data_IF_219774761304
#
_entry.id   IF_219774761304
#
_cell.length_a   1.000
_cell.length_b   1.000
_cell.length_c   1.000
_cell.angle_alpha   90.00
_cell.angle_beta   90.00
_cell.angle_gamma   90.00
#
_symmetry.space_group_name_H-M   'P 1'
#
loop_
_entity.id
_entity.type
_entity.pdbx_description
1 polymer ?
#
# COMPACT_ATOMS: atom_id res chain seq x y z
N UNK A 1 -7.83 5.92 15.24
CA UNK A 1 -6.80 5.97 15.40
C UNK A 1 -5.74 5.23 14.66
N UNK A 2 -4.96 6.04 14.11
CA UNK A 2 -3.82 5.34 12.72
C UNK A 2 -2.90 4.52 13.65
N UNK A 3 -2.94 3.13 13.85
CA UNK A 3 -1.31 2.48 14.29
C UNK A 3 -0.85 2.12 13.02
N UNK A 4 0.82 2.23 13.51
CA UNK A 4 1.44 1.64 12.65
C UNK A 4 3.01 0.62 13.28
N UNK A 5 3.02 -0.15 12.37
CA UNK A 5 3.68 -1.58 12.62
C UNK A 5 5.16 -0.80 11.24
N UNK A 6 6.37 -1.43 12.04
CA UNK A 6 7.68 -1.62 11.13
C UNK A 6 7.72 -3.40 11.03
N UNK A 7 7.56 -3.43 9.15
CA UNK A 7 7.61 -4.62 9.06
C UNK A 7 8.49 -5.56 8.81
N UNK A 8 9.25 -4.82 8.27
CA UNK A 8 10.82 -5.53 8.16
C UNK A 8 11.75 -3.80 7.80
N UNK A 9 13.03 -3.64 7.10
CA UNK A 9 13.77 -2.23 6.81
C UNK A 9 13.25 -1.33 5.90
N UNK A 10 12.17 -1.92 4.64
CA UNK A 10 11.67 -1.48 3.79
C UNK A 10 10.23 -1.44 3.73
N UNK A 11 9.67 -1.55 4.72
CA UNK A 11 7.76 -1.78 4.88
C UNK A 11 7.52 -1.49 5.75
N UNK A 12 6.34 -0.61 6.23
CA UNK A 12 5.61 -0.33 7.16
C UNK A 12 4.49 -0.26 6.70
N UNK A 13 3.46 -1.20 7.66
CA UNK A 13 2.12 -1.11 7.55
C UNK A 13 1.22 0.41 8.60
N UNK A 14 0.19 0.62 8.06
CA UNK A 14 -0.76 1.62 8.59
C UNK A 14 -2.28 0.99 9.18
N UNK A 15 -3.03 0.86 9.73
CA UNK A 15 -4.06 0.96 9.68
C UNK A 15 -4.96 1.92 10.58
N UNK A 16 -6.24 1.97 10.74
CA UNK A 16 -6.93 2.42 11.34
C UNK A 16 -8.58 1.67 11.18
N UNK A 17 -9.79 1.64 12.82
CA UNK A 17 -10.57 1.63 13.04
C UNK A 17 -11.84 1.20 12.21
N UNK A 18 -11.92 2.70 11.48
CA UNK A 18 -12.68 3.73 10.27
C UNK A 18 -12.22 2.99 9.09
N UNK A 19 -10.89 2.29 8.95
CA UNK A 19 -10.97 1.80 7.65
C UNK A 19 -11.10 0.42 7.38
N UNK A 20 -12.16 0.03 6.67
CA UNK A 20 -13.21 -1.03 6.46
C UNK A 20 -13.94 -0.62 5.42
N UNK A 21 -13.98 -2.03 4.12
CA UNK A 21 -15.13 -2.35 3.16
C UNK A 21 -16.39 -2.89 3.61
N UNK A 22 -17.55 -2.55 3.11
CA UNK A 22 -18.85 -3.21 3.24
C UNK A 22 -19.45 -3.87 1.63
N UNK A 23 -19.63 -5.26 1.97
CA UNK A 23 -19.94 -5.65 0.84
C UNK A 23 -21.91 -6.01 0.50
N UNK A 24 -22.49 -5.86 -0.79
CA UNK A 24 -23.26 -5.94 -0.67
C UNK A 24 -24.49 -6.76 0.31
N UNK A 25 -23.54 -8.06 0.67
CA UNK A 25 -24.44 -9.29 1.43
C UNK A 25 -24.10 -8.54 3.01
N UNK A 26 -23.83 -7.17 3.66
CA UNK A 26 -23.49 -6.80 4.44
C UNK A 26 -22.43 -7.26 5.50
N UNK A 27 -21.62 -7.73 4.88
CA UNK A 27 -20.58 -8.39 5.58
C UNK A 27 -19.50 -7.13 5.06
N UNK A 28 -18.41 -6.95 6.30
CA UNK A 28 -17.92 -6.06 6.40
C UNK A 28 -16.13 -6.48 6.73
N UNK A 29 -15.24 -6.12 6.00
CA UNK A 29 -13.64 -6.11 6.01
C UNK A 29 -13.04 -5.27 6.38
N UNK A 30 -12.20 -5.42 7.41
CA UNK A 30 -11.45 -4.17 8.51
C UNK A 30 -10.19 -4.04 7.07
N UNK A 31 -9.55 -3.31 6.86
CA UNK A 31 -8.60 -3.51 5.91
C UNK A 31 -7.43 -1.96 6.63
N UNK A 32 -6.21 -2.47 6.03
CA UNK A 32 -5.09 -1.74 6.38
C UNK A 32 -4.03 -1.69 4.59
N UNK A 33 -2.84 -0.55 5.26
CA UNK A 33 -2.36 -0.26 4.11
C UNK A 33 -1.04 -0.61 4.32
N UNK A 34 -0.04 -1.12 3.67
CA UNK A 34 1.23 -1.38 3.51
C UNK A 34 1.83 -0.49 2.39
N UNK A 35 2.99 0.01 3.02
CA UNK A 35 4.09 1.11 2.50
C UNK A 35 5.04 0.04 2.01
N UNK A 36 5.65 -0.09 1.14
CA UNK A 36 7.18 -0.51 0.52
C UNK A 36 8.25 0.52 0.14
N UNK A 37 9.21 0.84 0.97
CA UNK A 37 10.52 1.51 0.10
C UNK A 37 10.96 0.78 -1.04
N UNK A 38 10.43 0.60 -2.34
CA UNK A 38 11.42 0.43 -3.72
C UNK A 38 12.60 0.63 -4.16
N UNK A 39 13.70 0.09 -3.93
CA UNK A 39 15.00 0.93 -4.86
C UNK A 39 15.22 0.14 -6.20
N UNK A 40 14.45 1.18 -7.37
CA UNK A 40 14.61 1.00 -8.76
C UNK A 40 16.00 1.15 -9.55
N UNK A 41 17.32 1.11 -8.29
CA UNK A 41 18.25 1.27 -9.20
C UNK A 41 18.88 0.26 -10.01
N UNK A 42 18.45 -0.98 -9.75
CA UNK A 42 19.13 -2.16 -11.02
C UNK A 42 17.80 -2.54 -11.84
N UNK A 43 17.04 -1.59 -11.99
CA UNK A 43 16.02 -1.54 -12.75
C UNK A 43 16.61 -0.72 -14.48
N UNK A 44 15.87 -1.46 -15.59
CA UNK A 44 16.65 -1.16 -16.88
C UNK A 44 15.81 0.56 -17.23
N UNK A 45 16.75 1.61 -16.91
CA UNK A 45 16.30 3.23 -17.17
C UNK A 45 16.40 3.54 -15.67
N UNK A 46 16.80 3.05 -14.25
CA UNK A 46 16.97 3.54 -13.45
C UNK A 46 18.95 3.95 -12.88
N UNK A 47 19.11 2.93 -13.47
CA UNK A 47 21.06 2.96 -13.20
C UNK A 47 21.20 3.80 -12.03
N UNK A 48 22.63 4.76 -12.22
CA UNK A 48 22.71 5.41 -11.43
C UNK A 48 21.84 6.61 -11.04
N UNK A 49 20.91 6.90 -10.73
CA UNK A 49 20.04 7.64 -10.62
C UNK A 49 19.86 8.11 -9.05
N UNK A 50 20.42 9.20 -8.71
CA UNK A 50 20.08 9.83 -7.81
C UNK A 50 18.97 9.56 -7.05
N UNK A 51 17.82 9.50 -7.25
CA UNK A 51 16.55 9.39 -6.74
C UNK A 51 15.77 8.24 -7.25
N UNK A 52 16.58 6.72 -6.92
CA UNK A 52 15.84 5.92 -7.50
C UNK A 52 14.89 4.84 -6.63
N UNK A 53 14.62 5.21 -5.45
CA UNK A 53 13.92 4.83 -4.45
C UNK A 53 12.53 5.67 -4.51
N UNK A 54 11.53 4.64 -4.54
CA UNK A 54 9.95 4.85 -4.53
C UNK A 54 9.16 4.34 -3.70
N UNK A 55 8.00 4.82 -2.97
CA UNK A 55 7.08 4.07 -2.25
C UNK A 55 5.70 3.33 -3.02
N UNK A 56 5.81 2.16 -2.59
CA UNK A 56 4.56 1.38 -3.46
C UNK A 56 3.39 1.42 -2.27
N UNK A 57 2.12 1.61 -2.16
CA UNK A 57 1.48 1.47 -1.51
C UNK A 57 0.29 0.49 -1.79
N UNK A 58 -0.19 -0.50 -0.70
CA UNK A 58 -1.04 -1.48 -1.39
C UNK A 58 -2.22 -1.72 -0.10
N UNK A 59 -3.13 -1.94 -0.68
CA UNK A 59 -4.85 -2.77 0.51
C UNK A 59 -4.39 -3.74 0.53
N UNK A 60 -4.52 -4.34 1.99
CA UNK A 60 -4.58 -5.82 2.34
C UNK A 60 -6.04 -5.45 3.63
N UNK A 61 -6.79 -6.63 3.71
CA UNK A 61 -7.62 -7.08 4.72
C UNK A 61 -6.64 -7.12 6.13
N UNK A 62 -7.44 -6.60 7.00
CA UNK A 62 -6.59 -6.56 8.38
C UNK A 62 -6.42 -8.44 8.61
N UNK A 63 -5.46 -8.88 9.40
CA UNK A 63 -5.35 -10.36 9.87
C UNK A 63 -6.77 -10.93 10.10
N UNK A 64 -7.56 -9.59 11.29
CA UNK A 64 -9.08 -10.31 11.65
C UNK A 64 -9.82 -11.14 11.28
N UNK A 65 -9.67 -10.50 9.90
CA UNK A 65 -10.38 -10.44 8.15
C UNK A 65 -10.38 -11.57 7.18
N UNK A 66 -8.90 -12.33 8.13
CA UNK A 66 -8.41 -13.33 6.73
C UNK A 66 -9.00 -14.41 7.09
N UNK A 67 -9.52 -14.85 5.60
CA UNK A 67 -9.92 -16.72 5.75
C UNK A 67 -9.08 -17.47 6.52
N UNK A 68 -9.29 -18.86 7.08
CA UNK A 68 -8.50 -19.80 7.81
C UNK A 68 -7.45 -20.25 6.52
N UNK A 69 -8.36 -20.70 5.18
CA UNK A 69 -6.91 -21.12 4.78
C UNK A 69 -5.96 -20.41 4.26
N UNK A 70 -6.64 -19.21 4.04
CA UNK A 70 -5.70 -17.69 3.51
C UNK A 70 -4.56 -17.77 4.33
N UNK A 71 -4.48 -17.94 5.83
CA UNK A 71 -3.82 -17.76 6.98
C UNK A 71 -3.02 -18.87 7.09
N UNK A 72 -3.46 -20.46 6.87
CA UNK A 72 -2.51 -21.45 6.63
C UNK A 72 -1.72 -21.44 5.20
N UNK A 73 -2.28 -21.11 4.12
CA UNK A 73 -1.56 -20.67 3.22
C UNK A 73 0.12 -20.04 3.30
N UNK A 74 -0.53 -18.80 4.13
CA UNK A 74 1.07 -17.83 4.01
C UNK A 74 2.17 -18.30 5.11
N UNK A 75 1.47 -18.68 6.26
CA UNK A 75 2.23 -19.20 7.47
C UNK A 75 2.68 -20.48 7.57
N UNK A 76 3.74 -20.59 7.45
CA UNK A 76 4.11 -21.76 8.14
C UNK A 76 4.81 -22.18 9.75
N UNK A 77 4.49 -21.13 10.79
CA UNK A 77 3.80 -21.37 11.82
C UNK A 77 2.62 -21.40 12.24
N UNK A 78 2.27 -22.39 13.25
CA UNK A 78 1.02 -23.15 13.65
C UNK A 78 0.63 -21.42 14.09
N UNK A 79 1.29 -20.59 15.11
CA UNK A 79 0.91 -19.49 15.83
C UNK A 79 1.64 -18.08 15.40
N UNK A 80 1.67 -18.07 14.36
CA UNK A 80 2.69 -16.31 13.82
C UNK A 80 1.81 -15.13 14.48
N UNK A 81 3.31 -14.30 14.86
CA UNK A 81 3.15 -12.81 14.96
C UNK A 81 1.88 -11.92 13.81
N UNK A 82 1.12 -11.35 14.91
CA UNK A 82 0.30 -10.81 13.67
C UNK A 82 1.10 -9.52 12.80
N UNK A 83 2.17 -9.11 13.20
CA UNK A 83 3.21 -8.55 12.06
C UNK A 83 3.78 -9.51 11.00
N UNK A 84 3.92 -10.77 11.49
CA UNK A 84 4.45 -11.64 10.64
C UNK A 84 3.44 -12.11 9.46
N UNK A 85 2.11 -12.25 10.62
CA UNK A 85 1.30 -12.49 9.40
C UNK A 85 0.89 -11.70 7.95
N UNK A 86 0.79 -10.37 8.41
CA UNK A 86 0.86 -9.38 7.66
C UNK A 86 1.91 -9.17 6.53
N UNK A 87 2.79 -9.25 7.27
CA UNK A 87 3.94 -9.57 6.46
C UNK A 87 3.76 -10.58 5.10
N UNK A 88 3.67 -11.77 5.34
CA UNK A 88 3.90 -13.08 4.80
C UNK A 88 2.33 -12.73 3.98
N UNK A 89 1.16 -12.44 4.41
CA UNK A 89 0.12 -12.23 3.80
C UNK A 89 0.40 -11.22 2.53
N UNK A 90 1.39 -10.11 2.51
CA UNK A 90 1.80 -9.41 1.77
C UNK A 90 2.92 -9.98 0.73
N UNK A 91 4.09 -10.64 0.78
CA UNK A 91 4.92 -11.01 0.03
C UNK A 91 4.34 -12.17 -0.69
N UNK A 92 2.97 -12.88 -0.27
CA UNK A 92 2.59 -14.30 -0.79
C UNK A 92 1.48 -13.68 -2.02
N UNK A 93 0.77 -12.83 -1.27
CA UNK A 93 -0.71 -12.33 -2.68
C UNK A 93 -0.22 -11.18 -2.78
N UNK A 94 0.19 -10.22 -2.28
CA UNK A 94 0.12 -8.57 -2.17
C UNK A 94 -1.08 -8.44 -2.03
N UNK A 95 -1.31 -6.90 -2.05
CA UNK A 95 -2.21 -6.23 -1.85
C UNK A 95 -3.08 -5.74 -2.86
N UNK A 96 -3.89 -4.57 -3.04
CA UNK A 96 -4.56 -3.75 -4.21
C UNK A 96 -3.88 -2.69 -4.27
N UNK A 97 -3.12 -2.46 -5.43
CA UNK A 97 -2.43 -1.36 -5.15
C UNK A 97 -2.87 0.00 -5.79
N UNK A 98 -2.43 1.15 -4.92
CA UNK A 98 -2.76 2.72 -4.77
C UNK A 98 -1.80 3.76 -4.60
N UNK A 99 -2.06 4.47 -5.86
CA UNK A 99 -1.19 5.80 -5.91
C UNK A 99 -1.78 6.66 -5.28
N UNK A 100 -1.42 6.86 -3.75
CA UNK A 100 -1.71 7.97 -3.49
C UNK A 100 -1.60 9.11 -3.30
N UNK A 101 -0.22 9.53 -4.31
CA UNK A 101 0.23 10.98 -5.61
C UNK A 101 -1.01 11.27 -5.78
N UNK A 102 -1.66 10.06 -6.72
CA UNK A 102 -2.64 10.37 -7.46
C UNK A 102 -4.18 10.46 -7.15
N UNK A 103 -3.88 10.26 -6.15
CA UNK A 103 -5.81 10.57 -5.21
C UNK A 103 -5.10 12.17 -4.19
N UNK A 104 -3.80 13.24 -4.45
CA UNK A 104 -3.96 14.03 -3.39
C UNK A 104 -4.97 15.44 -4.89
N UNK A 105 -5.47 15.91 -3.60
CA UNK A 105 -5.88 16.97 -4.37
C UNK A 105 -4.27 18.33 -4.69
N UNK A 106 -4.78 18.54 -6.40
CA UNK A 106 -3.49 19.49 -6.72
C UNK A 106 -2.71 20.36 -5.79
N UNK A 107 -3.40 21.28 -4.95
CA UNK A 107 -2.88 21.84 -3.52
C UNK A 107 -2.30 21.68 -2.55
N UNK A 108 -1.98 19.94 -2.13
CA UNK A 108 -1.32 19.00 -0.91
C UNK A 108 -0.01 19.09 -1.51
N UNK A 109 0.01 18.82 -3.26
CA UNK A 109 1.63 18.83 -3.45
C UNK A 109 2.53 19.92 -3.20
N UNK A 110 2.05 21.46 -3.73
CA UNK A 110 3.07 22.25 -3.59
C UNK A 110 3.83 22.66 -2.67
N UNK A 111 3.47 22.15 -1.45
CA UNK A 111 3.91 23.54 -0.10
C UNK A 111 4.49 22.39 1.46
N UNK A 112 3.36 21.58 1.47
CA UNK A 112 3.69 20.70 2.94
C UNK A 112 4.95 19.22 2.73
N UNK A 113 4.64 18.51 1.64
CA UNK A 113 5.45 17.68 1.28
C UNK A 113 6.70 18.25 1.25
N UNK A 114 7.63 19.10 0.80
CA UNK A 114 9.03 19.30 -0.60
C UNK A 114 9.45 19.68 1.72
N UNK A 115 8.68 20.01 2.46
CA UNK A 115 9.41 20.48 3.61
C UNK A 115 10.25 19.16 4.28
N UNK A 116 9.44 18.02 3.72
CA UNK A 116 9.75 16.34 4.96
C UNK A 116 10.77 15.49 4.17
N UNK A 117 10.85 15.38 2.88
CA UNK A 117 12.17 14.92 2.53
C UNK A 117 12.76 15.73 1.16
N UNK A 118 13.64 15.35 0.92
CA UNK A 118 14.48 15.57 -0.88
C UNK A 118 13.95 14.86 -1.76
N UNK A 119 13.06 15.20 -2.22
CA UNK A 119 12.57 14.45 -3.20
C UNK A 119 11.56 14.82 -4.78
N UNK A 120 11.78 14.44 -5.36
CA UNK A 120 11.39 14.61 -7.20
C UNK A 120 9.81 13.64 -7.43
N UNK A 121 8.90 14.55 -8.25
CA UNK A 121 7.98 13.76 -8.50
C UNK A 121 8.31 13.74 -10.17
N UNK A 122 8.44 12.20 -10.29
CA UNK A 122 8.18 12.06 -11.99
C UNK A 122 7.07 10.87 -12.59
N UNK A 123 7.06 11.25 -14.13
CA UNK A 123 6.00 10.14 -14.97
C UNK A 123 6.50 9.15 -14.86
N UNK A 124 6.22 7.66 -13.81
CA UNK A 124 6.43 6.58 -14.18
C UNK A 124 5.54 5.46 -14.88
N UNK A 125 6.01 4.68 -16.39
CA UNK A 125 5.07 4.41 -16.48
C UNK A 125 4.72 3.06 -16.06
N UNK A 126 3.68 2.41 -15.71
CA UNK A 126 2.89 1.30 -15.36
C UNK A 126 2.79 0.24 -16.54
N UNK A 127 2.76 -1.04 -15.95
CA UNK A 127 2.52 -2.19 -16.96
C UNK A 127 1.25 -2.08 -17.54
N UNK A 128 0.23 -1.15 -17.50
CA UNK A 128 -0.47 -0.98 -18.39
C UNK A 128 -0.75 -0.09 -19.59
N UNK A 129 0.98 0.53 -19.54
CA UNK A 129 1.17 1.39 -20.12
C UNK A 129 0.82 3.00 -19.79
N UNK A 130 -0.52 3.57 -18.65
CA UNK A 130 -0.29 4.54 -18.81
C UNK A 130 0.79 5.19 -17.67
N UNK A 131 1.43 6.47 -17.97
CA UNK A 131 1.81 7.23 -16.90
C UNK A 131 1.42 7.97 -15.87
N UNK A 132 1.78 7.35 -14.65
CA UNK A 132 1.14 7.86 -13.34
C UNK A 132 2.35 9.00 -12.85
N UNK A 133 1.90 10.07 -12.02
CA UNK A 133 3.01 10.56 -11.33
C UNK A 133 3.32 9.64 -9.91
N UNK A 134 4.55 9.61 -9.52
CA UNK A 134 5.60 8.67 -8.33
C UNK A 134 6.31 9.64 -7.57
N UNK A 135 6.48 9.71 -6.49
CA UNK A 135 7.75 10.40 -5.39
C UNK A 135 9.07 9.64 -5.58
N UNK A 136 9.54 10.03 -6.21
CA UNK A 136 10.90 9.58 -5.96
C UNK A 136 12.38 10.02 -4.79
N UNK A 137 12.96 9.18 -4.53
CA UNK A 137 13.59 9.58 -2.82
C UNK A 137 14.86 8.99 -3.07
N UNK A 138 16.26 9.57 -2.51
CA UNK A 138 17.19 9.46 -2.27
C UNK A 138 17.55 7.61 -1.88
N UNK A 139 16.92 7.78 -0.59
CA UNK A 139 17.18 6.61 -0.15
C UNK A 139 16.07 5.87 0.96
N UNK A 140 16.06 4.58 0.88
CA UNK A 140 14.70 3.78 1.72
C UNK A 140 14.46 4.58 2.80
N UNK A 141 15.22 5.23 3.66
CA UNK A 141 15.48 5.90 4.84
C UNK A 141 14.47 7.23 4.56
N UNK A 142 14.81 8.08 3.70
CA UNK A 142 14.08 9.07 2.93
C UNK A 142 12.47 8.73 2.67
N UNK A 143 12.29 7.91 2.46
CA UNK A 143 11.73 7.14 1.68
C UNK A 143 10.20 6.90 3.03
N UNK A 144 10.72 6.29 3.81
CA UNK A 144 10.10 5.63 5.06
C UNK A 144 9.52 6.35 6.10
N UNK A 145 10.70 7.71 6.36
CA UNK A 145 10.18 9.02 7.11
C UNK A 145 9.45 9.93 6.33
N UNK A 146 9.31 9.65 5.16
CA UNK A 146 8.20 10.86 4.37
C UNK A 146 6.76 10.18 4.39
N UNK A 147 7.15 8.69 4.30
CA UNK A 147 5.60 7.63 4.51
C UNK A 147 5.48 7.54 6.14
N UNK A 148 5.53 7.85 6.73
CA UNK A 148 5.26 8.18 8.31
C UNK A 148 4.67 9.54 8.94
N UNK A 149 5.67 10.62 8.02
CA UNK A 149 5.23 11.75 8.56
C UNK A 149 4.03 12.69 7.44
N UNK A 150 3.93 11.63 6.27
CA UNK A 150 3.09 12.51 5.41
C UNK A 150 2.00 11.01 4.46
N UNK A 151 2.72 10.01 3.91
CA UNK A 151 1.90 9.45 3.26
C UNK A 151 0.40 8.54 4.57
N UNK A 152 1.14 8.14 5.51
CA UNK A 152 0.20 7.58 6.35
C UNK A 152 -0.76 8.30 6.65
N UNK A 153 -0.58 9.89 7.09
CA UNK A 153 -1.37 10.99 7.50
C UNK A 153 -2.49 11.43 6.72
N UNK A 154 -1.82 11.17 5.28
CA UNK A 154 -2.81 11.47 4.20
C UNK A 154 -3.78 10.05 4.02
N UNK A 155 -3.39 8.76 4.46
CA UNK A 155 -3.96 7.45 4.03
C UNK A 155 -6.03 7.95 4.15
N UNK A 156 -6.30 8.67 4.95
CA UNK A 156 -8.30 8.93 5.08
C UNK A 156 -7.96 8.92 3.13
N UNK A 157 -7.42 9.69 2.68
CA UNK A 157 -7.84 10.06 1.21
C UNK A 157 -8.27 8.78 0.39
N UNK A 158 -7.14 7.70 0.72
CA UNK A 158 -7.13 6.14 0.19
C UNK A 158 -9.28 5.60 0.43
N UNK A 159 -9.06 5.99 1.70
CA UNK A 159 -10.84 5.24 1.77
C UNK A 159 -11.93 5.97 1.33
N UNK A 160 -12.19 7.42 1.24
CA UNK A 160 -12.90 8.33 0.46
C UNK A 160 -12.78 7.84 -0.63
N UNK A 161 -11.87 7.14 -1.49
CA UNK A 161 -11.92 6.76 -2.87
C UNK A 161 -11.75 5.40 -3.07
N UNK A 162 -12.58 4.60 -1.90
CA UNK A 162 -11.87 3.32 -1.78
C UNK A 162 -12.85 2.49 -2.91
N UNK A 163 -14.10 3.00 -3.10
CA UNK A 163 -14.75 1.85 -4.27
C UNK A 163 -14.11 2.49 -5.79
N UNK A 164 -13.49 3.35 -5.98
CA UNK A 164 -13.01 4.33 -7.19
C UNK A 164 -11.24 2.93 -7.38
N UNK A 165 -10.68 3.03 -6.11
CA UNK A 165 -9.63 2.28 -5.90
C UNK A 165 -10.10 0.60 -6.28
N UNK A 166 -10.87 0.15 -5.83
CA UNK A 166 -11.41 -1.35 -5.65
C UNK A 166 -11.87 -1.86 -7.05
N UNK A 167 -12.92 -0.50 -7.84
CA UNK A 167 -12.77 -0.71 -9.18
C UNK A 167 -12.09 -1.31 -9.93
N UNK A 168 -11.02 -0.74 -10.60
CA UNK A 168 -9.30 -0.83 -10.91
C UNK A 168 -9.34 -2.16 -11.19
N UNK A 169 -8.99 -2.38 -12.66
CA UNK A 169 -8.67 -3.68 -13.14
C UNK A 169 -7.54 -4.05 -12.79
N UNK A 170 -7.60 -5.65 -12.02
CA UNK A 170 -5.85 -6.34 -11.67
C UNK A 170 -5.88 -7.47 -12.81
N UNK A 171 -4.53 -8.06 -12.55
CA UNK A 171 -4.67 -9.45 -13.87
C UNK A 171 -5.16 -10.53 -13.95
N UNK A 172 -6.14 -10.57 -12.46
CA UNK A 172 -7.54 -11.23 -12.71
C UNK A 172 -8.65 -10.99 -12.10
N UNK A 173 -8.97 -9.66 -12.40
CA UNK A 173 -10.40 -9.23 -11.72
C UNK A 173 -10.14 -7.94 -10.91
N UNK A 174 -10.91 -7.67 -10.14
CA UNK A 174 -10.90 -6.00 -9.22
C UNK A 174 -10.30 -6.30 -8.11
N UNK A 175 -9.63 -5.22 -7.41
CA UNK A 175 -9.79 -4.94 -6.12
C UNK A 175 -10.83 -5.63 -5.19
N UNK A 176 -11.90 -5.53 -5.49
CA UNK A 176 -13.05 -6.29 -4.74
C UNK A 176 -12.84 -7.95 -5.05
N UNK A 177 -12.46 -7.80 -6.16
CA UNK A 177 -12.27 -9.66 -5.66
C UNK A 177 -11.40 -10.42 -4.86
N UNK A 178 -9.80 -9.10 -5.36
CA UNK A 178 -8.90 -9.48 -4.16
C UNK A 178 -9.35 -9.83 -2.71
N UNK A 179 -10.07 -8.68 -2.20
CA UNK A 179 -10.41 -8.15 -0.93
C UNK A 179 -11.14 -9.27 -0.39
N UNK A 180 -12.15 -9.89 -1.10
CA UNK A 180 -13.21 -10.59 -0.78
C UNK A 180 -12.53 -12.52 -0.74
N UNK A 181 -11.91 -12.53 -2.09
CA UNK A 181 -10.61 -13.77 -1.72
C UNK A 181 -10.09 -14.20 -0.59
N UNK A 182 -9.43 -12.65 -0.17
CA UNK A 182 -8.76 -13.14 1.51
C UNK A 182 -9.11 -12.55 2.26
N UNK A 183 -10.49 -12.44 2.30
CA UNK A 183 -11.46 -12.12 4.02
C UNK A 183 -12.00 -13.58 4.14
N UNK A 184 -12.30 -13.36 5.00
CA UNK A 184 -13.76 -14.44 5.68
C UNK A 184 -14.94 -13.90 4.58
N UNK A 185 -15.85 -14.63 4.30
CA UNK A 185 -16.54 -14.35 3.22
C UNK A 185 -17.42 -15.43 2.29
N UNK A 186 -18.12 -16.06 2.44
CA UNK A 186 -18.60 -17.18 1.15
C UNK A 186 -19.06 -16.22 -0.18
#
# INVERSE_FOLDING_TARGET
MVVIFQLDDKTVYAEDEEWRVEFEDGSAVELGVIFEAADLADTEGFGDEEYSVIVEAEILPRPESLDEEVVLEVSEDEDPSRERLIFDLYRHYGGVPVNIDALQPARASCGASAFVADQVVRGQKTASGQTIEVRHFKSVEDALTFTREFYIFMSPIIFEFLDWVLDQPLGGGTGWDKIRRLSKGE
#
